data_IF_993735668104
#
_entry.id   IF_993735668104
#
_cell.length_a   1.000
_cell.length_b   1.000
_cell.length_c   1.000
_cell.angle_alpha   90.00
_cell.angle_beta   90.00
_cell.angle_gamma   90.00
#
_symmetry.space_group_name_H-M   'P 1'
#
loop_
_entity.id
_entity.type
_entity.pdbx_description
1 polymer ?
#
# COMPACT_ATOMS: atom_id res chain seq x y z
N UNK A 1 15.70 -24.81 -2.64
CA UNK A 1 17.38 -24.80 -3.01
C UNK A 1 17.64 -24.65 -3.93
N UNK A 2 16.45 -24.51 -4.93
CA UNK A 2 17.09 -24.67 -6.67
C UNK A 2 17.34 -23.16 -6.77
N UNK A 3 16.49 -21.86 -6.19
CA UNK A 3 17.05 -20.58 -6.42
C UNK A 3 18.60 -20.50 -6.31
N UNK A 4 18.81 -20.70 -5.09
CA UNK A 4 20.22 -20.28 -4.41
C UNK A 4 21.25 -20.71 -6.10
N UNK A 5 21.22 -21.70 -6.67
CA UNK A 5 22.06 -22.14 -8.05
C UNK A 5 21.58 -21.69 -9.34
N UNK A 6 20.73 -20.67 -9.42
CA UNK A 6 19.85 -20.02 -10.19
C UNK A 6 21.49 -18.71 -10.61
N UNK A 7 21.33 -18.50 -11.74
CA UNK A 7 22.59 -17.39 -12.78
C UNK A 7 21.89 -16.59 -13.12
N UNK A 8 21.82 -15.57 -11.56
CA UNK A 8 21.40 -13.98 -11.79
C UNK A 8 21.54 -13.30 -13.69
N UNK A 9 22.67 -13.45 -13.86
CA UNK A 9 22.95 -12.67 -15.09
C UNK A 9 22.23 -13.07 -16.28
N UNK A 10 22.10 -14.68 -15.82
CA UNK A 10 20.84 -15.32 -17.59
C UNK A 10 19.55 -14.68 -16.74
N UNK A 11 19.03 -14.60 -15.84
CA UNK A 11 17.74 -14.02 -15.36
C UNK A 11 17.59 -12.76 -15.80
N UNK A 12 18.66 -12.01 -16.13
CA UNK A 12 18.47 -10.43 -16.41
C UNK A 12 18.71 -10.24 -17.71
N UNK A 13 18.82 -11.05 -18.80
CA UNK A 13 18.86 -10.58 -19.65
C UNK A 13 17.39 -11.32 -20.44
N UNK A 14 17.12 -11.86 -19.71
CA UNK A 14 15.33 -12.54 -19.66
C UNK A 14 14.08 -11.50 -19.45
N UNK A 15 14.74 -10.87 -18.89
CA UNK A 15 14.11 -9.70 -17.98
C UNK A 15 13.29 -10.29 -16.89
N UNK A 16 13.94 -11.19 -16.00
CA UNK A 16 13.50 -11.18 -14.56
C UNK A 16 14.18 -11.25 -14.00
N UNK A 17 13.64 -10.77 -12.57
CA UNK A 17 13.96 -10.41 -11.60
C UNK A 17 13.64 -10.82 -10.22
N UNK A 18 14.66 -11.51 -9.45
CA UNK A 18 14.77 -12.39 -8.16
C UNK A 18 14.81 -11.41 -7.33
N UNK A 19 13.75 -12.03 -6.15
CA UNK A 19 13.49 -11.37 -4.38
C UNK A 19 13.81 -13.23 -3.92
N UNK A 20 14.69 -13.68 -3.26
CA UNK A 20 14.89 -15.23 -2.90
C UNK A 20 14.86 -16.16 -4.26
N UNK A 21 13.77 -16.63 -3.71
CA UNK A 21 12.86 -17.86 -4.68
C UNK A 21 12.04 -17.45 -5.42
N UNK A 22 11.67 -16.14 -5.31
CA UNK A 22 10.50 -15.26 -6.28
C UNK A 22 10.69 -14.89 -7.69
N UNK A 23 10.39 -15.17 -8.59
CA UNK A 23 10.83 -14.86 -9.99
C UNK A 23 9.56 -13.61 -10.14
N UNK A 24 10.04 -12.44 -10.54
CA UNK A 24 8.84 -11.58 -11.19
C UNK A 24 9.84 -11.31 -12.53
N UNK A 25 8.63 -11.04 -13.47
CA UNK A 25 8.42 -10.84 -15.08
C UNK A 25 8.90 -9.24 -14.90
N UNK A 26 9.73 -8.39 -15.55
CA UNK A 26 9.92 -6.84 -15.20
C UNK A 26 8.83 -6.43 -16.02
N UNK A 27 8.39 -6.53 -17.41
CA UNK A 27 7.22 -6.54 -18.12
C UNK A 27 5.96 -6.38 -17.43
N UNK A 28 5.48 -7.55 -16.98
CA UNK A 28 4.30 -7.29 -16.01
C UNK A 28 4.71 -6.33 -14.95
N UNK A 29 5.91 -6.39 -14.65
CA UNK A 29 5.92 -5.57 -13.68
C UNK A 29 5.39 -3.68 -13.95
N UNK A 30 6.22 -3.19 -14.98
CA UNK A 30 5.99 -2.03 -15.46
C UNK A 30 4.95 -2.28 -15.99
N UNK A 31 3.88 -3.18 -16.39
CA UNK A 31 2.22 -3.16 -16.74
C UNK A 31 2.18 -2.63 -15.78
N UNK A 32 1.89 -3.15 -14.27
CA UNK A 32 1.27 -3.07 -13.16
C UNK A 32 1.90 -1.29 -12.83
N UNK A 33 2.44 -0.62 -13.31
CA UNK A 33 3.35 0.81 -12.91
C UNK A 33 2.32 1.69 -13.64
N UNK A 34 1.94 1.42 -14.73
CA UNK A 34 1.41 2.09 -15.72
C UNK A 34 -0.18 2.12 -15.80
N UNK A 35 -0.27 0.56 -15.29
CA UNK A 35 -1.83 1.03 -15.03
C UNK A 35 -2.38 1.41 -13.90
N UNK A 36 -1.36 1.79 -12.67
CA UNK A 36 -1.50 2.40 -11.57
C UNK A 36 -1.61 3.67 -11.77
N UNK A 37 -0.89 4.25 -13.15
CA UNK A 37 -0.81 5.41 -13.30
C UNK A 37 -1.90 6.13 -14.32
N UNK A 38 -2.68 4.82 -14.90
CA UNK A 38 -4.19 5.01 -15.38
C UNK A 38 -5.08 5.21 -14.53
N UNK A 39 -4.74 4.68 -13.69
CA UNK A 39 -6.08 4.74 -12.06
C UNK A 39 -6.14 5.86 -11.88
N UNK A 40 -5.06 6.54 -11.58
CA UNK A 40 -4.75 7.96 -11.42
C UNK A 40 -5.55 8.76 -12.37
N UNK A 41 -5.10 8.76 -13.67
CA UNK A 41 -5.35 9.81 -14.55
C UNK A 41 -6.96 9.88 -14.76
N UNK A 42 -8.02 9.23 -14.08
CA UNK A 42 -9.14 8.96 -13.97
C UNK A 42 -9.66 9.51 -13.36
N UNK A 43 -9.12 10.20 -11.85
CA UNK A 43 -9.54 10.58 -10.85
C UNK A 43 -9.33 11.85 -10.90
N UNK A 44 -10.12 12.72 -10.18
CA UNK A 44 -10.41 14.14 -9.94
C UNK A 44 -9.44 14.05 -8.84
N UNK A 45 -8.34 15.54 -9.79
CA UNK A 45 -7.02 15.82 -9.01
C UNK A 45 -7.28 16.78 -8.05
N UNK A 46 -6.92 15.92 -6.60
CA UNK A 46 -6.87 16.36 -5.26
C UNK A 46 -5.87 15.46 -4.39
N UNK A 47 -6.17 16.17 -3.37
CA UNK A 47 -5.40 15.10 -2.29
C UNK A 47 -5.96 13.72 -1.90
N UNK A 48 -5.43 12.70 -1.86
CA UNK A 48 -5.69 10.96 -1.66
C UNK A 48 -5.21 10.87 -0.53
N UNK A 49 -5.50 10.60 0.26
CA UNK A 49 -5.01 8.94 1.36
C UNK A 49 -4.23 7.75 0.81
N UNK A 50 -3.67 6.91 0.83
CA UNK A 50 -3.18 5.79 0.71
C UNK A 50 -4.27 5.00 0.33
N UNK A 51 -5.16 5.15 1.75
CA UNK A 51 -6.47 4.18 1.98
C UNK A 51 -7.50 4.49 0.77
N UNK A 52 -7.89 6.16 0.62
CA UNK A 52 -8.42 6.21 -0.55
C UNK A 52 -7.98 5.84 -2.15
N UNK A 53 -6.66 6.01 -2.49
CA UNK A 53 -6.15 5.51 -3.66
C UNK A 53 -6.07 4.03 -3.90
N UNK A 54 -5.86 3.04 -2.62
CA UNK A 54 -6.27 1.79 -2.58
C UNK A 54 -7.41 1.23 -2.88
N UNK A 55 -8.41 1.99 -2.12
CA UNK A 55 -9.82 1.37 -2.63
C UNK A 55 -10.16 2.04 -4.20
N UNK A 56 -10.04 3.11 -5.05
CA UNK A 56 -10.04 3.24 -6.21
C UNK A 56 -9.25 2.27 -7.29
N UNK A 57 -8.16 1.57 -6.77
CA UNK A 57 -7.14 0.62 -7.18
C UNK A 57 -7.98 -0.69 -6.79
N UNK A 58 -8.80 -1.26 -5.79
CA UNK A 58 -10.04 -1.87 -5.36
C UNK A 58 -11.42 -1.96 -6.54
N UNK A 59 -11.95 -1.06 -6.37
CA UNK A 59 -12.47 -0.78 -7.63
C UNK A 59 -12.28 -0.87 -9.08
N UNK A 60 -11.12 -0.81 -9.46
CA UNK A 60 -10.42 -1.05 -10.81
C UNK A 60 -10.67 -2.38 -11.19
N UNK A 61 -9.77 -3.13 -10.20
CA UNK A 61 -9.53 -3.98 -9.92
C UNK A 61 -11.03 -5.39 -10.09
N UNK A 62 -11.95 -4.78 -8.91
CA UNK A 62 -13.21 -5.82 -9.40
C UNK A 62 -13.90 -5.91 -10.81
N UNK A 63 -13.14 -5.02 -11.82
CA UNK A 63 -13.84 -5.38 -13.43
C UNK A 63 -13.12 -5.59 -14.15
N UNK A 64 -11.67 -4.91 -13.82
CA UNK A 64 -10.80 -5.78 -15.35
C UNK A 64 -9.08 -6.48 -14.56
N UNK A 65 -9.64 -7.07 -13.24
CA UNK A 65 -8.67 -8.31 -13.27
C UNK A 65 -8.73 -9.45 -13.36
N UNK A 66 -7.13 -10.30 -14.33
CA UNK A 66 -7.25 -11.17 -14.94
C UNK A 66 -7.37 -12.22 -14.23
N UNK A 67 -7.12 -12.44 -12.33
CA UNK A 67 -7.62 -13.55 -11.20
C UNK A 67 -7.93 -12.63 -10.45
N UNK A 68 -9.33 -13.36 -9.94
CA UNK A 68 -10.04 -13.07 -8.47
C UNK A 68 -9.32 -12.88 -7.52
N UNK A 69 -9.83 -12.47 -6.51
CA UNK A 69 -9.48 -12.85 -5.03
C UNK A 69 -8.53 -12.22 -4.28
N UNK A 70 -7.40 -10.92 -4.97
CA UNK A 70 -6.53 -10.44 -4.65
C UNK A 70 -6.89 -9.58 -3.24
N UNK A 71 -5.74 -9.38 -2.74
CA UNK A 71 -6.03 -8.91 -1.54
C UNK A 71 -7.02 -7.59 -1.79
N UNK A 72 -6.50 -6.70 -2.54
CA UNK A 72 -6.63 -5.27 -2.41
C UNK A 72 -8.81 -5.18 -2.79
N UNK A 73 -8.60 -6.10 -3.67
CA UNK A 73 -10.26 -6.61 -4.38
C UNK A 73 -10.98 -6.77 -3.15
N UNK A 74 -10.56 -8.05 -2.21
CA UNK A 74 -11.07 -8.42 -1.34
C UNK A 74 -11.60 -7.40 -0.40
N UNK A 75 -10.50 -6.43 -0.05
CA UNK A 75 -10.70 -5.57 0.78
C UNK A 75 -11.54 -4.07 0.48
N UNK A 76 -11.55 -3.88 -0.48
CA UNK A 76 -12.73 -3.50 -1.48
C UNK A 76 -14.09 -3.76 -1.23
N UNK A 77 -14.50 -4.92 -1.57
CA UNK A 77 -15.83 -5.72 -1.25
C UNK A 77 -16.22 -5.94 -0.12
N UNK A 78 -15.46 -5.63 0.42
CA UNK A 78 -15.42 -6.04 2.36
C UNK A 78 -15.49 -4.36 3.05
N UNK A 79 -15.03 -3.18 2.41
CA UNK A 79 -14.69 -2.23 2.66
C UNK A 79 -13.86 -2.43 4.24
N UNK A 80 -12.76 -3.21 3.96
CA UNK A 80 -11.64 -3.25 4.94
C UNK A 80 -10.68 -2.45 4.60
N UNK A 81 -10.12 -0.84 5.11
CA UNK A 81 -9.26 -0.12 4.66
C UNK A 81 -7.58 -0.74 4.73
N UNK A 82 -7.31 -0.25 3.53
CA UNK A 82 -5.40 -0.68 3.47
C UNK A 82 -5.07 1.03 3.57
N UNK A 83 -3.42 1.06 4.67
CA UNK A 83 -3.01 1.85 4.67
C UNK A 83 -1.64 1.70 4.33
N UNK A 84 -0.66 2.65 3.54
CA UNK A 84 0.49 1.56 3.11
C UNK A 84 0.96 3.02 3.31
N UNK A 85 1.79 3.44 4.84
CA UNK A 85 2.41 4.86 4.89
C UNK A 85 3.64 5.21 4.35
N UNK A 86 4.75 4.46 3.74
CA UNK A 86 5.65 4.56 2.60
C UNK A 86 5.28 4.46 1.15
N UNK A 87 3.92 4.97 0.69
CA UNK A 87 3.36 4.73 -0.38
C UNK A 87 4.70 4.77 -1.82
N UNK A 88 5.29 5.67 -1.48
CA UNK A 88 5.75 6.20 -2.78
C UNK A 88 7.33 5.62 -2.88
N UNK A 89 7.90 4.74 -2.09
CA UNK A 89 8.80 3.78 -2.02
C UNK A 89 8.04 2.27 -2.78
N UNK A 90 7.38 2.06 -3.73
CA UNK A 90 6.90 0.89 -4.29
C UNK A 90 6.39 1.40 -6.06
N UNK A 91 5.99 0.19 -6.63
CA UNK A 91 5.72 0.26 -7.78
C UNK A 91 4.87 1.23 -8.37
N UNK A 92 3.47 1.32 -6.85
CA UNK A 92 2.84 2.87 -7.14
C UNK A 92 3.22 4.05 -7.09
N UNK A 93 4.49 3.86 -6.37
CA UNK A 93 5.19 5.82 -6.70
C UNK A 93 5.50 5.79 -8.23
N UNK A 94 5.77 4.84 -8.74
CA UNK A 94 5.98 5.06 -9.96
C UNK A 94 4.87 5.53 -11.00
N UNK A 95 4.45 4.73 -10.33
CA UNK A 95 3.11 5.05 -11.16
C UNK A 95 2.52 6.74 -11.39
N UNK A 96 2.36 7.02 -10.21
CA UNK A 96 2.15 8.35 -9.73
C UNK A 96 3.01 9.63 -10.37
N UNK A 97 4.71 8.95 -10.48
CA UNK A 97 5.46 9.89 -10.89
C UNK A 97 5.25 10.28 -12.64
N UNK A 98 4.89 9.08 -13.50
CA UNK A 98 4.67 8.99 -14.49
C UNK A 98 3.20 9.92 -14.72
N UNK A 99 1.85 9.78 -13.89
CA UNK A 99 0.90 10.39 -13.74
C UNK A 99 1.04 11.54 -12.97
N UNK A 100 1.55 12.09 -12.89
CA UNK A 100 2.03 13.74 -12.61
C UNK A 100 2.97 14.60 -13.78
N UNK A 101 3.86 13.65 -13.93
CA UNK A 101 4.17 14.12 -15.65
C UNK A 101 3.11 14.31 -17.00
N UNK A 102 2.84 13.38 -17.13
CA UNK A 102 1.38 13.51 -18.05
C UNK A 102 0.62 15.12 -17.39
N UNK A 103 0.33 15.03 -16.56
CA UNK A 103 -0.38 16.11 -15.67
C UNK A 103 0.13 16.66 -14.88
N UNK A 104 1.00 17.94 -15.36
CA UNK A 104 1.61 19.01 -14.72
C UNK A 104 0.94 19.62 -13.82
N UNK A 105 -0.06 20.34 -14.40
CA UNK A 105 -1.00 21.26 -13.76
C UNK A 105 -2.27 20.79 -13.18
N UNK A 106 -2.81 19.50 -12.89
CA UNK A 106 -3.82 18.99 -12.49
C UNK A 106 -3.71 17.26 -12.39
N UNK A 107 -3.16 17.38 -11.02
CA UNK A 107 -2.83 15.80 -10.88
C UNK A 107 -3.43 15.57 -9.04
N UNK A 108 -3.47 13.97 -9.21
CA UNK A 108 -3.32 13.55 -7.80
C UNK A 108 -2.36 14.07 -6.73
N UNK A 109 -2.58 14.10 -5.44
CA UNK A 109 -1.38 13.80 -4.78
C UNK A 109 -2.05 12.62 -3.63
N UNK A 110 -0.30 11.80 -2.60
CA UNK A 110 -0.74 11.29 -1.59
C UNK A 110 -0.72 11.87 -0.07
N UNK A 111 -1.43 12.30 0.51
CA UNK A 111 -1.30 13.01 1.88
C UNK A 111 -1.44 12.15 3.13
N UNK A 112 0.27 11.77 2.92
CA UNK A 112 0.36 11.14 4.19
C UNK A 112 0.21 11.24 5.83
N UNK A 113 0.40 12.39 5.94
CA UNK A 113 -0.29 12.97 7.07
C UNK A 113 -1.79 13.22 7.36
N UNK A 114 -2.84 12.88 6.74
CA UNK A 114 -3.82 13.12 6.60
C UNK A 114 -4.05 11.88 6.42
N UNK A 115 -3.19 10.72 5.84
CA UNK A 115 -3.56 9.07 6.24
C UNK A 115 -2.88 8.77 7.67
N UNK A 116 -2.01 9.43 8.52
CA UNK A 116 -1.70 8.94 9.63
C UNK A 116 -2.97 9.45 10.76
N UNK A 117 -3.42 10.32 10.37
CA UNK A 117 -4.59 11.56 11.17
C UNK A 117 -5.75 10.13 11.24
N UNK A 118 -6.33 9.80 10.05
CA UNK A 118 -7.14 9.11 9.97
C UNK A 118 -7.12 7.30 10.70
N UNK A 119 -6.05 7.42 10.61
CA UNK A 119 -5.75 6.16 10.81
C UNK A 119 -6.13 6.16 12.72
N UNK A 120 -4.99 7.22 13.46
CA UNK A 120 -5.22 7.65 14.62
C UNK A 120 -6.81 7.70 14.97
N UNK A 121 -7.34 8.31 14.11
CA UNK A 121 -8.57 8.69 14.85
C UNK A 121 -9.35 7.20 15.00
N UNK A 122 -9.18 6.36 13.71
CA UNK A 122 -9.56 4.56 13.42
C UNK A 122 -9.25 4.39 15.13
N UNK A 123 -8.28 4.32 15.94
CA UNK A 123 -7.38 4.27 17.29
C UNK A 123 -8.56 4.51 18.58
N UNK A 124 -8.45 5.93 18.09
CA UNK A 124 -9.35 6.72 19.07
C UNK A 124 -10.86 5.88 19.38
N UNK A 125 -11.13 5.58 17.94
CA UNK A 125 -12.83 5.52 18.19
C UNK A 125 -12.82 3.51 18.85
N UNK A 126 -11.52 3.00 18.62
CA UNK A 126 -11.76 1.65 19.14
C UNK A 126 -11.91 1.44 20.92
N UNK A 127 -12.87 0.87 21.10
CA UNK A 127 -12.10 0.90 22.53
C UNK A 127 -11.63 -0.28 22.94
N UNK A 128 -11.36 -1.44 22.23
CA UNK A 128 -10.75 -2.16 22.59
C UNK A 128 -9.60 -2.05 20.92
N UNK A 129 -8.21 -2.56 21.17
CA UNK A 129 -7.38 -3.15 19.89
C UNK A 129 -6.84 -4.25 19.99
N UNK A 130 -6.36 -4.74 19.45
CA UNK A 130 -5.25 -5.94 19.30
C UNK A 130 -4.53 -5.48 17.69
N UNK A 131 -2.97 -6.29 17.78
CA UNK A 131 -2.33 -6.20 16.64
C UNK A 131 -1.77 -7.82 16.37
N UNK A 132 -2.21 -8.02 14.83
CA UNK A 132 -1.31 -9.18 14.24
C UNK A 132 -0.51 -8.47 13.15
N UNK A 133 1.00 -8.45 13.60
CA UNK A 133 1.98 -8.53 12.87
C UNK A 133 3.06 -9.35 11.70
N UNK A 134 2.64 -9.13 10.84
CA UNK A 134 3.69 -10.43 9.36
C UNK A 134 4.97 -9.25 9.29
N UNK A 135 5.85 -9.61 9.83
CA UNK A 135 6.79 -9.22 9.80
C UNK A 135 7.68 -7.69 10.12
N UNK A 136 8.16 -6.74 10.29
CA UNK A 136 7.94 -5.89 11.12
C UNK A 136 8.49 -4.60 10.10
N UNK A 137 8.92 -3.51 10.50
CA UNK A 137 9.59 -2.06 9.66
C UNK A 137 8.30 -1.10 9.93
N UNK A 138 8.43 -0.33 8.86
CA UNK A 138 7.47 1.25 9.19
C UNK A 138 6.15 1.08 9.33
N UNK A 139 5.27 -0.24 8.56
CA UNK A 139 4.02 -0.39 8.89
C UNK A 139 3.65 -0.91 10.64
N UNK A 140 4.30 -1.74 10.92
CA UNK A 140 4.37 -1.78 12.37
C UNK A 140 4.59 -0.55 13.40
N UNK A 141 5.43 1.02 13.26
CA UNK A 141 5.80 1.40 13.84
C UNK A 141 4.58 2.17 13.86
N UNK A 142 3.89 2.63 12.37
CA UNK A 142 3.30 3.68 12.06
C UNK A 142 1.65 2.93 12.96
N UNK A 143 1.43 1.70 12.84
CA UNK A 143 -0.06 1.68 14.03
C UNK A 143 0.44 1.83 14.94
N UNK A 144 1.52 1.29 15.75
CA UNK A 144 2.14 1.30 17.44
C UNK A 144 2.05 3.19 17.75
N UNK A 145 2.24 3.63 17.15
CA UNK A 145 2.36 5.44 16.98
C UNK A 145 1.09 6.14 17.09
N UNK A 146 0.08 5.40 16.85
CA UNK A 146 -1.25 5.43 17.06
C UNK A 146 -1.68 6.21 18.45
N UNK A 147 -1.32 5.37 19.19
CA UNK A 147 -1.47 5.73 20.85
C UNK A 147 -0.92 6.75 21.20
N UNK A 148 0.57 7.33 20.58
CA UNK A 148 1.23 8.50 20.99
C UNK A 148 0.76 9.68 20.64
N UNK A 149 0.77 9.08 19.17
CA UNK A 149 -0.41 10.82 18.46
C UNK A 149 -1.42 10.61 18.88
N UNK A 150 -2.61 9.95 18.99
CA UNK A 150 -3.54 10.59 19.96
C UNK A 150 -3.16 10.83 21.41
N UNK A 151 -2.64 10.70 21.94
CA UNK A 151 -2.34 11.40 23.03
C UNK A 151 -1.90 12.80 23.02
N UNK A 152 -1.31 13.10 21.87
CA UNK A 152 -0.59 14.20 21.49
C UNK A 152 -1.75 14.84 20.82
N UNK A 153 -2.69 14.39 20.55
CA UNK A 153 -4.33 15.12 20.16
C UNK A 153 -5.32 15.28 21.12
N UNK A 154 -5.01 15.03 22.81
CA UNK A 154 -5.39 15.28 24.17
C UNK A 154 -6.27 14.29 24.19
N UNK A 155 -6.13 13.39 23.58
CA UNK A 155 -7.20 12.05 23.40
C UNK A 155 -6.73 11.24 24.40
N UNK A 156 -7.57 10.35 25.31
CA UNK A 156 -7.08 8.66 26.10
C UNK A 156 -7.21 7.87 25.78
N UNK A 157 -6.38 6.88 25.28
CA UNK A 157 -6.72 5.84 24.37
C UNK A 157 -5.94 4.70 25.55
N UNK A 158 -6.73 3.67 25.38
CA UNK A 158 -5.89 2.15 26.07
C UNK A 158 -4.45 2.11 24.55
N UNK A 159 -3.58 1.51 25.42
CA UNK A 159 -2.64 0.58 24.51
C UNK A 159 -3.53 -0.85 24.25
N UNK A 160 -3.07 -0.72 22.87
CA UNK A 160 -3.30 -2.33 22.31
C UNK A 160 -3.63 -3.24 23.01
N UNK A 161 -4.39 -4.46 23.57
CA UNK A 161 -4.48 -4.77 24.49
C UNK A 161 -4.05 -6.31 24.29
N UNK A 162 -3.53 -6.79 22.90
CA UNK A 162 -3.05 -8.06 22.36
C UNK A 162 -1.89 -7.56 20.98
N UNK A 163 -1.08 -8.47 21.51
CA UNK A 163 0.18 -8.06 20.14
C UNK A 163 0.05 -9.38 19.67
N UNK A 164 0.41 -9.38 18.48
CA UNK A 164 1.06 -11.25 18.03
C UNK A 164 2.45 -10.70 16.83
N UNK A 165 3.40 -11.13 16.51
CA UNK A 165 4.28 -10.63 15.65
C UNK A 165 4.84 -12.09 15.11
N UNK A 166 4.82 -12.32 14.00
CA UNK A 166 5.49 -13.26 13.25
C UNK A 166 6.53 -12.74 12.37
N UNK A 167 7.98 -13.24 12.78
CA UNK A 167 9.24 -12.66 11.94
C UNK A 167 9.82 -13.90 10.91
#
# INVERSE_FOLDING_TARGET
QGSQFQNDTELRENYIDRIYDTYIDEDELQICDKTIGEIADNLEPRSYTSREFIYEIGKYLKSNAKKKGSLIEISYDNNVPIFCPAFTDSSAGFGLVMHQERNPKKHITIDSIREFRELTEIKIRSKESGLFMIGGGVPKNFIQDTVICAELLGKEVSMHKYAVQIT
#
